data_IF_266875869248
#
_entry.id   IF_266875869248
#
_cell.length_a   1.000
_cell.length_b   1.000
_cell.length_c   1.000
_cell.angle_alpha   90.00
_cell.angle_beta   90.00
_cell.angle_gamma   90.00
#
_symmetry.space_group_name_H-M   'P 1'
#
loop_
_entity.id
_entity.type
_entity.pdbx_description
1 polymer ?
#
# COMPACT_ATOMS: atom_id res chain seq x y z
N UNK A 1 37.16 29.12 59.92
CA UNK A 1 37.24 27.54 60.37
C UNK A 1 36.58 26.98 59.14
N UNK A 2 37.03 26.45 58.37
CA UNK A 2 37.78 25.42 58.06
C UNK A 2 36.50 24.30 58.03
N UNK A 3 36.29 23.61 56.36
CA UNK A 3 36.41 22.91 55.27
C UNK A 3 35.71 22.52 54.60
N UNK A 4 35.77 22.69 53.19
CA UNK A 4 36.90 22.30 52.19
C UNK A 4 36.51 20.74 51.91
N UNK A 5 35.72 20.46 51.14
CA UNK A 5 35.97 18.96 50.38
C UNK A 5 35.72 19.06 48.75
N UNK A 6 37.08 19.11 48.27
CA UNK A 6 37.61 19.39 47.00
C UNK A 6 37.27 17.99 46.25
N UNK A 7 36.80 17.39 45.40
CA UNK A 7 37.39 16.78 43.95
C UNK A 7 36.96 15.21 43.75
N UNK A 8 37.08 15.05 42.47
CA UNK A 8 37.10 13.73 41.84
C UNK A 8 35.88 12.88 41.72
N UNK A 9 35.55 13.03 40.38
CA UNK A 9 35.32 11.81 39.08
C UNK A 9 34.06 11.36 39.27
N UNK A 10 33.49 11.32 38.49
CA UNK A 10 33.45 10.39 37.02
C UNK A 10 32.29 10.94 35.80
N UNK A 11 32.68 11.88 34.83
CA UNK A 11 31.99 11.89 33.84
C UNK A 11 31.58 10.51 33.52
N UNK A 12 30.31 10.10 33.46
CA UNK A 12 29.93 9.18 32.85
C UNK A 12 29.63 9.41 31.07
N UNK A 13 30.69 9.44 30.24
CA UNK A 13 30.02 9.15 29.14
C UNK A 13 29.11 8.44 28.65
N UNK A 14 27.99 8.93 28.61
CA UNK A 14 27.03 7.92 28.29
C UNK A 14 26.23 8.41 26.92
N UNK A 15 27.31 7.16 26.50
CA UNK A 15 27.04 6.88 25.19
C UNK A 15 25.88 6.41 24.61
N UNK A 16 24.07 7.32 24.28
CA UNK A 16 23.42 6.96 23.63
C UNK A 16 23.39 6.37 22.02
N UNK A 17 23.61 5.72 22.33
CA UNK A 17 22.67 4.69 20.61
C UNK A 17 21.74 5.14 20.54
N UNK A 18 21.49 6.05 19.12
CA UNK A 18 20.34 6.30 18.30
C UNK A 18 19.85 5.00 17.86
N UNK A 19 18.89 4.14 18.44
CA UNK A 19 18.39 3.07 17.58
C UNK A 19 17.00 4.32 16.91
N UNK A 20 17.25 4.16 15.93
CA UNK A 20 16.26 4.60 15.22
C UNK A 20 15.41 4.01 14.62
N UNK A 21 14.38 3.61 15.29
CA UNK A 21 13.02 2.93 15.19
C UNK A 21 12.30 3.30 14.35
N UNK A 22 12.59 2.93 12.79
CA UNK A 22 11.77 3.08 11.84
C UNK A 22 10.38 2.54 12.09
N UNK A 23 9.49 4.14 12.62
CA UNK A 23 7.85 3.41 12.44
C UNK A 23 7.84 3.35 11.40
N UNK A 24 7.12 1.93 10.37
CA UNK A 24 5.79 2.02 9.44
C UNK A 24 4.88 2.60 9.25
N UNK A 25 4.65 4.00 9.04
CA UNK A 25 3.23 4.96 8.95
C UNK A 25 2.35 3.58 8.71
N UNK A 26 1.27 3.51 9.82
CA UNK A 26 0.32 3.25 9.48
C UNK A 26 -0.49 4.05 8.46
N UNK A 27 -1.09 3.46 7.02
CA UNK A 27 -1.26 4.11 5.57
C UNK A 27 -2.89 3.96 6.47
N UNK A 28 -3.91 4.39 6.58
CA UNK A 28 -5.49 4.69 6.97
C UNK A 28 -6.20 4.49 5.74
N UNK A 29 -5.63 3.32 5.19
CA UNK A 29 -6.11 2.72 3.92
C UNK A 29 -7.39 1.96 3.95
N UNK A 30 -8.51 2.83 3.05
CA UNK A 30 -9.73 2.35 3.22
C UNK A 30 -10.07 1.21 2.12
N UNK A 31 -10.56 -0.32 2.63
CA UNK A 31 -10.82 -0.58 1.24
C UNK A 31 -12.44 -0.65 0.41
N UNK A 32 -13.46 -0.09 1.34
CA UNK A 32 -14.44 -0.04 0.94
C UNK A 32 -14.84 1.51 0.31
N UNK A 33 -13.82 2.22 0.45
CA UNK A 33 -13.21 3.37 0.06
C UNK A 33 -12.95 3.34 -1.67
N UNK A 34 -11.87 2.71 -1.51
CA UNK A 34 -10.91 2.04 -2.39
C UNK A 34 -12.07 1.72 -3.44
N UNK A 35 -12.63 0.62 -2.87
CA UNK A 35 -13.92 -0.19 -4.49
C UNK A 35 -14.37 0.87 -4.45
N UNK A 36 -14.95 1.91 -4.15
CA UNK A 36 -15.93 2.90 -4.74
C UNK A 36 -15.46 3.97 -5.16
N UNK A 37 -14.18 4.30 -5.36
CA UNK A 37 -13.49 4.85 -6.11
C UNK A 37 -12.76 4.42 -7.37
N UNK A 38 -12.12 2.84 -7.45
CA UNK A 38 -12.21 2.12 -8.00
C UNK A 38 -12.88 2.32 -9.39
N UNK A 39 -14.41 2.03 -8.82
CA UNK A 39 -15.70 1.99 -9.30
C UNK A 39 -15.73 3.68 -10.24
N UNK A 40 -15.77 4.85 -9.42
CA UNK A 40 -15.77 6.09 -9.82
C UNK A 40 -15.14 6.43 -10.80
N UNK A 41 -14.00 6.17 -10.45
CA UNK A 41 -12.89 6.07 -11.78
C UNK A 41 -12.58 5.57 -13.23
N UNK A 42 -13.56 4.28 -13.23
CA UNK A 42 -13.34 3.70 -14.23
C UNK A 42 -12.59 2.72 -14.49
N UNK A 43 -11.52 2.35 -13.63
CA UNK A 43 -10.69 1.60 -13.32
C UNK A 43 -10.83 -0.23 -13.63
N UNK A 44 -12.71 -0.37 -13.56
CA UNK A 44 -13.34 -2.16 -13.81
C UNK A 44 -13.62 -1.67 -15.13
N UNK A 45 -13.69 -1.17 -15.98
CA UNK A 45 -14.08 -1.35 -16.98
C UNK A 45 -13.05 -2.02 -18.01
N UNK A 46 -11.51 -1.92 -17.28
CA UNK A 46 -10.61 -2.39 -17.86
C UNK A 46 -10.27 -3.54 -17.04
N UNK A 47 -10.33 -3.77 -16.13
CA UNK A 47 -9.60 -4.47 -14.62
C UNK A 47 -10.47 -5.24 -14.35
N UNK A 48 -11.88 -4.96 -14.94
CA UNK A 48 -12.86 -6.14 -14.25
C UNK A 48 -13.39 -5.20 -12.53
N UNK A 49 -14.86 -6.07 -12.24
CA UNK A 49 -15.61 -5.51 -11.28
C UNK A 49 -14.94 -5.79 -10.31
N UNK A 50 -14.05 -6.75 -9.80
CA UNK A 50 -13.27 -7.30 -8.48
C UNK A 50 -11.88 -7.38 -8.82
N UNK A 51 -11.87 -6.02 -9.85
CA UNK A 51 -10.20 -6.52 -10.38
C UNK A 51 -9.66 -7.89 -10.66
N UNK A 52 -10.47 -8.73 -11.27
CA UNK A 52 -9.98 -9.88 -11.93
C UNK A 52 -9.35 -10.22 -12.89
N UNK A 53 -9.57 -8.58 -13.30
CA UNK A 53 -8.72 -8.55 -15.51
C UNK A 53 -9.91 -8.75 -15.71
N UNK A 54 -9.70 -8.26 -17.36
CA UNK A 54 -10.63 -8.95 -18.87
C UNK A 54 -10.01 -8.60 -20.04
N UNK A 55 -9.76 -9.03 -20.87
CA UNK A 55 -9.26 -9.01 -22.33
C UNK A 55 -8.59 -7.43 -22.50
N UNK A 56 -9.43 -6.45 -22.06
CA UNK A 56 -9.00 -5.12 -21.92
C UNK A 56 -7.75 -4.73 -20.79
N UNK A 57 -7.41 -5.55 -20.04
CA UNK A 57 -7.03 -5.16 -18.85
C UNK A 57 -6.37 -6.10 -17.91
N UNK A 58 -4.92 -5.82 -17.26
CA UNK A 58 -4.88 -7.36 -16.36
C UNK A 58 -5.33 -7.37 -14.91
N UNK A 59 -5.18 -8.74 -14.70
CA UNK A 59 -5.69 -8.99 -13.71
C UNK A 59 -5.06 -8.26 -12.55
N UNK A 60 -5.41 -7.63 -10.98
CA UNK A 60 -4.91 -6.85 -10.31
C UNK A 60 -5.08 -7.54 -8.82
N UNK A 61 -6.17 -8.12 -8.50
CA UNK A 61 -6.38 -8.72 -7.28
C UNK A 61 -6.22 -10.38 -7.52
N UNK A 62 -5.67 -11.03 -6.28
CA UNK A 62 -5.46 -10.86 -4.70
C UNK A 62 -4.33 -10.44 -4.61
N UNK A 63 -3.28 -10.23 -5.63
CA UNK A 63 -2.12 -9.91 -5.21
C UNK A 63 -1.31 -8.51 -6.34
N UNK A 64 -1.62 -7.32 -6.13
CA UNK A 64 -1.33 -6.45 -6.46
C UNK A 64 -0.02 -6.05 -6.16
N UNK A 65 1.18 -5.04 -7.67
CA UNK A 65 2.15 -5.27 -7.37
C UNK A 65 2.50 -4.06 -5.73
N UNK A 66 3.59 -3.89 -5.37
CA UNK A 66 3.65 -2.98 -3.97
C UNK A 66 3.47 -1.29 -4.63
N UNK A 67 2.60 -1.24 -3.27
CA UNK A 67 1.74 0.39 -3.68
C UNK A 67 2.97 1.41 -4.33
N UNK A 68 4.13 1.73 -3.79
CA UNK A 68 4.89 2.40 -4.65
C UNK A 68 5.21 2.23 -6.32
N UNK A 69 5.12 0.89 -6.57
CA UNK A 69 5.25 0.37 -7.82
C UNK A 69 3.81 0.53 -8.49
N UNK A 70 2.90 0.61 -7.67
CA UNK A 70 1.14 0.51 -8.36
C UNK A 70 0.87 1.69 -8.90
N UNK A 71 1.48 2.82 -7.66
CA UNK A 71 1.02 4.30 -7.93
C UNK A 71 1.89 4.76 -9.09
N UNK A 72 3.20 4.65 -9.31
CA UNK A 72 4.12 4.73 -10.52
C UNK A 72 3.20 4.46 -12.12
N UNK A 73 2.84 3.02 -11.79
CA UNK A 73 2.28 2.97 -13.08
C UNK A 73 0.67 3.25 -13.70
N UNK A 74 0.26 3.62 -12.37
CA UNK A 74 -0.87 4.58 -12.80
C UNK A 74 -0.67 5.66 -12.97
N UNK A 75 0.16 6.62 -12.48
CA UNK A 75 1.12 8.54 -13.42
C UNK A 75 1.24 7.82 -14.80
N UNK A 76 2.27 6.70 -14.98
CA UNK A 76 2.88 6.55 -16.08
C UNK A 76 2.68 5.20 -16.61
N UNK A 77 1.28 5.01 -17.13
CA UNK A 77 1.16 3.64 -17.77
C UNK A 77 1.48 3.49 -18.99
N UNK A 78 1.01 2.10 -19.68
CA UNK A 78 1.84 1.54 -20.60
C UNK A 78 0.80 1.35 -21.71
N UNK A 79 0.79 1.41 -23.21
CA UNK A 79 -0.17 1.12 -23.49
C UNK A 79 -1.73 1.84 -23.60
N UNK A 80 -3.10 1.24 -23.71
CA UNK A 80 -4.16 1.69 -23.60
C UNK A 80 -4.78 2.71 -22.31
N UNK A 81 -3.93 1.84 -21.63
CA UNK A 81 -4.31 2.55 -19.81
C UNK A 81 -3.98 4.21 -19.96
N UNK A 82 -5.00 4.81 -19.79
CA UNK A 82 -4.61 5.92 -19.43
C UNK A 82 -4.11 6.80 -18.01
N UNK A 83 -3.60 7.58 -18.63
CA UNK A 83 -2.86 8.19 -17.11
C UNK A 83 -3.65 8.71 -15.90
N UNK A 84 -3.23 8.67 -14.51
CA UNK A 84 -4.14 8.59 -13.40
C UNK A 84 -3.14 10.23 -12.46
N UNK A 85 -3.28 11.54 -12.72
CA UNK A 85 -2.31 12.28 -12.06
C UNK A 85 -3.35 12.34 -11.16
N UNK A 86 -1.80 13.16 -10.25
CA UNK A 86 -2.16 13.19 -8.40
C UNK A 86 -3.02 14.63 -8.14
N UNK A 87 -3.48 14.74 -9.52
CA UNK A 87 -4.87 15.56 -9.64
C UNK A 87 -6.07 14.89 -9.69
N UNK A 88 -6.22 14.31 -10.47
CA UNK A 88 -7.51 13.30 -10.97
C UNK A 88 -7.95 12.13 -9.79
N UNK A 89 -6.56 11.46 -9.55
CA UNK A 89 -6.43 10.70 -8.20
C UNK A 89 -5.51 10.89 -7.24
N UNK A 90 -5.73 11.17 -5.84
CA UNK A 90 -4.43 11.12 -4.88
C UNK A 90 -4.01 10.73 -4.62
N UNK A 91 -2.88 10.50 -4.36
CA UNK A 91 -1.71 9.25 -3.33
C UNK A 91 -2.93 8.38 -2.54
N UNK A 92 -3.49 9.11 -1.33
CA UNK A 92 -4.38 8.35 -0.11
C UNK A 92 -5.44 7.34 -1.14
N UNK A 93 -6.10 8.65 -2.35
CA UNK A 93 -7.22 7.79 -2.94
C UNK A 93 -6.22 6.27 -3.76
N UNK A 94 -5.42 6.52 -4.34
CA UNK A 94 -4.63 5.39 -4.70
C UNK A 94 -4.31 4.18 -3.74
N UNK A 95 -4.22 4.89 -2.17
CA UNK A 95 -3.67 3.72 -1.63
C UNK A 95 -5.23 2.93 -0.84
N UNK A 96 -6.15 3.63 -1.00
CA UNK A 96 -7.59 3.38 -0.62
C UNK A 96 -7.55 2.04 -1.62
N UNK A 97 -7.24 2.10 -3.00
CA UNK A 97 -7.78 1.56 -4.22
C UNK A 97 -6.94 0.01 -3.66
N UNK A 98 -5.73 0.88 -3.85
CA UNK A 98 -4.78 -0.58 -3.44
C UNK A 98 -5.11 -1.90 -2.25
N UNK A 99 -5.62 -0.86 -1.05
CA UNK A 99 -5.94 -1.56 0.18
C UNK A 99 -6.93 -2.84 -0.73
N UNK A 100 -8.18 -1.74 -1.20
CA UNK A 100 -9.31 -3.19 -1.99
C UNK A 100 -8.29 -4.19 -2.88
N UNK A 101 -7.52 -3.95 -3.44
CA UNK A 101 -6.72 -4.84 -4.51
C UNK A 101 -6.64 -5.93 -3.61
N UNK A 102 -6.35 -5.46 -2.47
CA UNK A 102 -5.69 -6.79 -1.41
C UNK A 102 -6.27 -7.23 -0.94
N UNK A 103 -7.72 -6.56 -0.67
CA UNK A 103 -8.49 -7.20 0.38
C UNK A 103 -9.55 -8.51 -0.76
N UNK A 104 -9.15 -8.40 -1.75
CA UNK A 104 -10.50 -9.36 -2.98
C UNK A 104 -10.18 -10.53 -2.61
N UNK A 105 -10.28 -12.01 -2.59
CA UNK A 105 -10.08 -13.10 -1.78
C UNK A 105 -9.99 -13.74 -3.18
N UNK A 106 -8.98 -14.94 -2.62
CA UNK A 106 -7.99 -15.57 -3.75
C UNK A 106 -9.64 -16.74 -4.40
N UNK A 107 -9.71 -16.57 -5.84
CA UNK A 107 -10.56 -17.87 -6.16
C UNK A 107 -10.15 -19.19 -5.73
N UNK A 108 -11.06 -20.41 -5.31
CA UNK A 108 -11.24 -21.64 -5.33
C UNK A 108 -10.24 -22.03 -6.20
N UNK A 109 -9.29 -23.33 -6.10
CA UNK A 109 -8.24 -23.90 -7.00
C UNK A 109 -9.59 -24.69 -7.84
N UNK A 110 -9.82 -24.49 -9.46
CA UNK A 110 -10.21 -25.61 -9.91
C UNK A 110 -10.54 -27.01 -9.71
N UNK A 111 -9.38 -27.73 -9.18
CA UNK A 111 -9.60 -28.53 -8.58
C UNK A 111 -10.36 -29.03 -7.66
N UNK A 112 -10.98 -28.08 -6.75
CA UNK A 112 -11.72 -28.12 -5.55
C UNK A 112 -12.71 -27.51 -6.32
N UNK A 113 -14.22 -27.38 -7.16
CA UNK A 113 -14.95 -27.09 -7.89
C UNK A 113 -15.30 -28.53 -7.91
N UNK A 114 -16.63 -29.07 -7.53
CA UNK A 114 -17.22 -30.24 -8.28
C UNK A 114 -17.80 -30.28 -9.55
N UNK A 115 -17.25 -30.89 -10.63
CA UNK A 115 -18.03 -30.94 -12.12
C UNK A 115 -18.92 -32.19 -11.70
N UNK A 116 -19.66 -31.64 -12.15
CA UNK A 116 -21.47 -32.91 -12.42
C UNK A 116 -21.28 -32.70 -13.58
N UNK A 117 -20.50 -33.65 -14.03
CA UNK A 117 -21.04 -34.23 -16.26
C UNK A 117 -22.30 -34.26 -16.48
#
# INVERSE_FOLDING_TARGET
MSSGFSSCLRVFVVAFALVSTVAAQKTDDNADRGRQLFMRFGCYQCHGRVAQGSSAGARLAPAPMPLAAFARYVRQPRGEMPPYTAKVVTDQELADIHAFLRSVPRPPAVASLPFDE
#
